data_IF_526805128052
#
_entry.id   IF_526805128052
#
_cell.length_a   1.000
_cell.length_b   1.000
_cell.length_c   1.000
_cell.angle_alpha   90.00
_cell.angle_beta   90.00
_cell.angle_gamma   90.00
#
_symmetry.space_group_name_H-M   'P 1'
#
loop_
_entity.id
_entity.type
_entity.pdbx_description
1 polymer ?
2 polymer ?
3 non-polymer ?
#
loop_
_entity_poly.entity_id
_entity_poly.type
_entity_poly.pdbx_seq_one_letter_code
_entity_poly.pdbx_strand_id
1 'polyribonucleotide' 'GAUGGCCGGCAUGGUCCCAGCCUCCUCGCUGGCGCCGGCUGGGCAACACCAUUGCACUCCGGUGGCGAAUGGGACU' ?
#
# COMPACT_ATOMS: atom_id res chain seq x y z
N UNK B 4 -11.02 -9.79 7.66
CA UNK B 4 -9.84 -10.37 6.96
C UNK B 4 -9.62 -9.76 5.58
N UNK B 5 -10.70 -9.66 4.80
CA UNK B 5 -10.63 -9.11 3.45
C UNK B 5 -11.83 -8.21 3.14
N UNK B 6 -11.55 -7.05 2.56
CA UNK B 6 -12.57 -6.08 2.19
C UNK B 6 -12.85 -6.12 0.69
N UNK B 7 -13.85 -5.34 0.25
CA UNK B 7 -14.21 -5.25 -1.17
C UNK B 7 -13.12 -4.52 -1.96
N UNK B 8 -12.86 -4.95 -3.19
CA UNK B 8 -11.81 -4.38 -4.04
C UNK B 8 -11.85 -2.85 -4.12
N UNK B 9 -10.93 -2.22 -3.39
CA UNK B 9 -10.79 -0.76 -3.37
C UNK B 9 -9.69 -0.29 -4.32
N UNK B 10 -9.64 1.03 -4.54
CA UNK B 10 -8.59 1.64 -5.35
C UNK B 10 -7.24 1.64 -4.62
N UNK B 11 -7.31 1.70 -3.29
CA UNK B 11 -6.12 1.68 -2.45
C UNK B 11 -5.95 0.31 -1.80
N UNK B 12 -4.70 -0.13 -1.66
CA UNK B 12 -4.40 -1.38 -0.97
C UNK B 12 -3.73 -1.14 0.38
N UNK B 13 -4.41 -1.55 1.44
CA UNK B 13 -3.90 -1.42 2.81
C UNK B 13 -2.82 -2.45 3.08
N UNK B 14 -1.57 -2.01 3.06
CA UNK B 14 -0.43 -2.88 3.33
C UNK B 14 0.09 -2.66 4.75
N UNK B 15 0.19 -3.74 5.52
CA UNK B 15 0.67 -3.67 6.90
C UNK B 15 1.71 -4.75 7.22
N UNK B 16 2.17 -4.79 8.48
CA UNK B 16 3.22 -5.70 8.93
C UNK B 16 4.59 -5.37 8.32
N UNK B 17 4.80 -4.08 8.05
CA UNK B 17 6.04 -3.60 7.46
C UNK B 17 7.09 -3.29 8.53
N UNK B 18 8.32 -3.06 8.09
CA UNK B 18 9.42 -2.73 8.99
C UNK B 18 9.27 -1.34 9.61
N UNK B 19 9.26 -1.29 10.94
CA UNK B 19 9.10 -0.05 11.69
C UNK B 19 10.37 0.77 11.75
N UNK B 20 11.51 0.08 11.83
CA UNK B 20 12.83 0.72 11.96
C UNK B 20 13.20 1.64 10.79
N UNK B 21 12.65 1.33 9.61
CA UNK B 21 12.89 2.11 8.39
C UNK B 21 12.23 3.48 8.49
N UNK B 22 12.94 4.51 8.02
CA UNK B 22 12.45 5.90 8.01
C UNK B 22 11.31 6.08 7.01
N UNK B 23 10.55 7.16 7.17
CA UNK B 23 9.36 7.44 6.37
C UNK B 23 9.62 7.58 4.87
N UNK B 24 10.38 8.62 4.50
CA UNK B 24 10.65 8.96 3.09
C UNK B 24 11.41 7.86 2.34
N UNK B 25 12.25 7.11 3.06
CA UNK B 25 12.99 5.99 2.49
C UNK B 25 12.06 4.82 2.15
N UNK B 26 11.18 4.48 3.08
CA UNK B 26 10.19 3.41 2.89
C UNK B 26 9.16 3.78 1.82
N UNK B 27 8.76 5.06 1.82
CA UNK B 27 7.82 5.59 0.83
C UNK B 27 8.36 5.53 -0.60
N UNK B 28 9.68 5.43 -0.73
CA UNK B 28 10.35 5.33 -2.02
C UNK B 28 10.63 3.88 -2.40
N UNK B 29 11.00 3.07 -1.41
CA UNK B 29 11.34 1.66 -1.62
C UNK B 29 10.12 0.82 -1.98
N UNK B 30 8.95 1.18 -1.43
CA UNK B 30 7.69 0.55 -1.79
C UNK B 30 7.33 0.87 -3.23
N UNK B 31 7.52 2.13 -3.62
CA UNK B 31 7.32 2.59 -4.99
C UNK B 31 8.27 1.90 -5.96
N UNK B 32 9.50 1.65 -5.49
CA UNK B 32 10.53 1.00 -6.30
C UNK B 32 10.15 -0.43 -6.73
N UNK B 33 9.32 -1.08 -5.93
CA UNK B 33 8.88 -2.46 -6.21
C UNK B 33 7.39 -2.58 -6.53
N UNK B 34 6.69 -1.45 -6.59
CA UNK B 34 5.26 -1.42 -6.88
C UNK B 34 4.90 -0.63 -8.15
N UNK B 35 5.91 0.00 -8.76
CA UNK B 35 5.71 0.83 -9.95
C UNK B 35 5.70 0.01 -11.26
N UNK B 36 5.11 -1.18 -11.21
CA UNK B 36 4.99 -2.03 -12.39
C UNK B 36 3.55 -2.50 -12.64
N UNK B 37 2.76 -2.54 -11.58
CA UNK B 37 1.37 -2.97 -11.67
C UNK B 37 0.46 -1.86 -12.21
N UNK B 38 0.73 -0.63 -11.82
CA UNK B 38 -0.04 0.53 -12.28
C UNK B 38 0.48 1.84 -11.73
N UNK B 39 -0.06 2.94 -12.25
CA UNK B 39 0.34 4.28 -11.85
C UNK B 39 -0.13 4.62 -10.43
N UNK B 40 0.83 4.68 -9.51
CA UNK B 40 0.55 5.02 -8.12
C UNK B 40 0.36 6.53 -7.99
N UNK B 41 -0.74 6.93 -7.35
CA UNK B 41 -1.03 8.35 -7.13
C UNK B 41 -0.19 8.91 -5.98
N UNK B 42 -0.25 8.24 -4.82
CA UNK B 42 0.55 8.61 -3.65
C UNK B 42 0.53 7.51 -2.58
N UNK B 43 1.70 7.25 -1.99
CA UNK B 43 1.81 6.32 -0.88
C UNK B 43 1.78 7.09 0.45
N UNK B 44 0.94 6.63 1.37
CA UNK B 44 0.82 7.27 2.68
C UNK B 44 1.49 6.45 3.78
N UNK B 45 2.55 7.03 4.36
CA UNK B 45 3.32 6.37 5.41
C UNK B 45 3.35 7.27 6.67
N UNK B 46 2.96 6.69 7.80
CA UNK B 46 2.91 7.41 9.07
C UNK B 46 3.88 6.81 10.09
N UNK B 47 4.30 7.63 11.07
CA UNK B 47 5.23 7.19 12.10
C UNK B 47 4.62 7.30 13.51
N UNK B 48 3.29 7.37 13.57
CA UNK B 48 2.56 7.50 14.83
C UNK B 48 2.57 6.21 15.66
N UNK B 49 1.87 6.23 16.80
CA UNK B 49 1.82 5.08 17.71
C UNK B 49 1.12 3.87 17.08
N UNK B 50 -0.17 4.03 16.77
CA UNK B 50 -0.93 2.95 16.15
C UNK B 50 -0.77 2.95 14.63
N UNK B 51 -0.58 4.14 14.06
CA UNK B 51 -0.49 4.31 12.61
C UNK B 51 0.80 3.77 11.98
N UNK B 52 1.73 3.29 12.81
CA UNK B 52 2.96 2.68 12.33
C UNK B 52 2.75 1.24 11.87
N UNK B 53 3.73 0.73 11.10
CA UNK B 53 3.70 -0.64 10.64
C UNK B 53 2.89 -0.86 9.37
N UNK B 54 2.05 0.10 9.03
CA UNK B 54 1.19 0.01 7.85
C UNK B 54 1.55 1.05 6.79
N UNK B 55 0.85 0.99 5.65
CA UNK B 55 0.97 1.99 4.59
C UNK B 55 -0.25 1.89 3.66
N UNK B 56 -0.47 2.95 2.88
CA UNK B 56 -1.57 3.00 1.93
C UNK B 56 -1.07 3.35 0.53
N UNK B 57 -1.09 2.36 -0.36
CA UNK B 57 -0.67 2.56 -1.75
C UNK B 57 -1.90 2.80 -2.63
N UNK B 58 -2.14 4.07 -2.95
CA UNK B 58 -3.28 4.46 -3.78
C UNK B 58 -3.00 4.20 -5.25
N UNK B 59 -3.81 3.33 -5.85
CA UNK B 59 -3.69 2.99 -7.27
C UNK B 59 -4.79 3.66 -8.10
N UNK B 60 -4.44 4.02 -9.33
CA UNK B 60 -5.37 4.67 -10.24
C UNK B 60 -6.40 3.68 -10.77
N UNK B 61 -5.94 2.68 -11.52
CA UNK B 61 -6.79 1.62 -12.03
C UNK B 61 -6.97 0.54 -10.96
N UNK B 62 -8.20 0.04 -10.82
CA UNK B 62 -8.52 -0.99 -9.84
C UNK B 62 -7.83 -2.31 -10.19
N UNK B 63 -7.74 -2.61 -11.48
CA UNK B 63 -7.08 -3.81 -11.99
C UNK B 63 -5.59 -3.87 -11.62
N UNK B 64 -5.00 -2.69 -11.44
CA UNK B 64 -3.60 -2.58 -11.00
C UNK B 64 -3.44 -3.06 -9.56
N UNK B 65 -4.28 -2.52 -8.66
CA UNK B 65 -4.27 -2.90 -7.25
C UNK B 65 -4.71 -4.35 -7.03
N UNK B 66 -5.49 -4.87 -7.97
CA UNK B 66 -5.92 -6.28 -7.94
C UNK B 66 -4.74 -7.22 -8.14
N UNK B 67 -3.88 -6.90 -9.11
CA UNK B 67 -2.68 -7.69 -9.38
C UNK B 67 -1.51 -7.33 -8.46
N UNK B 68 -1.57 -6.14 -7.85
CA UNK B 68 -0.56 -5.70 -6.90
C UNK B 68 -0.69 -6.42 -5.55
N UNK B 69 -1.90 -6.89 -5.27
CA UNK B 69 -2.19 -7.60 -4.02
C UNK B 69 -1.84 -9.09 -4.12
N UNK B 70 -2.25 -9.72 -5.21
CA UNK B 70 -2.09 -11.16 -5.39
C UNK B 70 -0.65 -11.59 -5.70
N UNK B 71 0.15 -10.67 -6.24
CA UNK B 71 1.53 -10.97 -6.61
C UNK B 71 2.53 -10.66 -5.50
N UNK B 72 2.29 -9.56 -4.78
CA UNK B 72 3.22 -9.10 -3.74
C UNK B 72 2.87 -9.60 -2.33
N UNK B 73 1.86 -10.46 -2.24
CA UNK B 73 1.44 -11.03 -0.96
C UNK B 73 2.51 -11.94 -0.36
N UNK B 74 2.94 -11.60 0.85
CA UNK B 74 3.95 -12.37 1.57
C UNK B 74 5.37 -12.17 1.09
N UNK B 75 5.56 -11.24 0.15
CA UNK B 75 6.88 -10.94 -0.41
C UNK B 75 7.75 -10.21 0.61
N UNK B 76 8.91 -10.78 0.93
CA UNK B 76 9.86 -10.18 1.88
C UNK B 76 10.24 -8.75 1.50
N UNK B 77 10.27 -7.87 2.51
CA UNK B 77 10.60 -6.46 2.33
C UNK B 77 11.25 -5.94 3.61
N UNK B 78 12.54 -5.62 3.51
CA UNK B 78 13.37 -5.27 4.67
C UNK B 78 13.34 -6.37 5.73
N UNK B 79 13.53 -7.62 5.28
CA UNK B 79 13.47 -8.82 6.11
C UNK B 79 12.12 -9.04 6.79
N UNK B 80 11.05 -8.54 6.16
CA UNK B 80 9.70 -8.64 6.69
C UNK B 80 8.68 -8.96 5.59
N UNK B 81 7.87 -10.01 5.81
CA UNK B 81 6.84 -10.39 4.83
C UNK B 81 5.68 -9.40 4.79
N UNK B 82 5.30 -8.98 3.57
CA UNK B 82 4.26 -7.98 3.38
C UNK B 82 2.86 -8.56 3.51
N UNK B 83 2.11 -8.10 4.51
CA UNK B 83 0.72 -8.49 4.71
C UNK B 83 -0.18 -7.39 4.15
N UNK B 84 -0.70 -7.63 2.94
CA UNK B 84 -1.50 -6.63 2.23
C UNK B 84 -2.98 -6.98 2.22
N UNK B 85 -3.82 -5.94 2.24
CA UNK B 85 -5.27 -6.07 2.16
C UNK B 85 -5.82 -4.95 1.29
N UNK B 86 -7.14 -4.98 1.06
CA UNK B 86 -7.82 -3.87 0.40
C UNK B 86 -8.19 -2.80 1.43
N UNK B 87 -8.27 -1.55 0.99
CA UNK B 87 -8.67 -0.45 1.87
C UNK B 87 -10.16 -0.55 2.22
N UNK B 88 -10.47 -0.21 3.48
CA UNK B 88 -11.83 -0.25 3.99
C UNK B 88 -12.73 0.76 3.29
N UNK B 89 -12.17 1.92 2.98
CA UNK B 89 -12.89 2.99 2.28
C UNK B 89 -12.00 3.62 1.20
N UNK B 90 -12.64 4.29 0.24
CA UNK B 90 -11.93 4.97 -0.84
C UNK B 90 -11.11 6.16 -0.33
N UNK B 91 -9.93 6.34 -0.89
CA UNK B 91 -9.03 7.44 -0.52
C UNK B 91 -9.55 8.78 -1.02
N UNK B 92 -9.08 9.85 -0.38
CA UNK B 92 -9.52 11.22 -0.67
C UNK B 92 -9.29 11.64 -2.13
N UNK B 93 -8.22 11.14 -2.73
CA UNK B 93 -7.91 11.41 -4.13
C UNK B 93 -8.92 10.73 -5.06
N UNK B 94 -9.32 9.51 -4.69
CA UNK B 94 -10.34 8.76 -5.43
C UNK B 94 -11.73 9.34 -5.20
N UNK B 95 -11.96 9.85 -3.99
CA UNK B 95 -13.23 10.50 -3.65
C UNK B 95 -13.45 11.79 -4.45
N UNK B 96 -12.35 12.42 -4.86
CA UNK B 96 -12.38 13.63 -5.68
C UNK B 96 -12.80 13.34 -7.13
N UNK B 97 -12.52 12.11 -7.57
CA UNK B 97 -12.85 11.69 -8.94
C UNK B 97 -14.36 11.49 -9.11
N UNK B 98 -14.93 10.60 -8.30
CA UNK B 98 -16.37 10.32 -8.33
C UNK B 98 -16.89 9.91 -6.95
X LIG C 1 9.88 8.55 18.62
X LIG D 1 20.80 30.07 35.38
#
# INVERSE_FOLDING_TARGET
MAVPETRPNHTIYINNLNEKIKKDELKKSLHAIFSRFGQILDILVSRSLKMRGQAFVIFKEVSSATNALRSMQGFPFYDKPMRIQYAKTDSDIIAKMKGT
NA NA
NA NA
#
